data_IF_507702249231
#
_entry.id   IF_507702249231
#
_cell.length_a   1.000
_cell.length_b   1.000
_cell.length_c   1.000
_cell.angle_alpha   90.00
_cell.angle_beta   90.00
_cell.angle_gamma   90.00
#
_symmetry.space_group_name_H-M   'P 1'
#
loop_
_entity.id
_entity.type
_entity.pdbx_description
1 polymer ?
#
# COMPACT_ATOMS: atom_id res chain seq x y z
N UNK A 1 21.75 44.69 47.54
CA UNK A 1 22.38 44.41 46.06
C UNK A 1 21.34 44.03 45.29
N UNK A 2 21.30 44.66 44.20
CA UNK A 2 20.35 44.45 43.54
C UNK A 2 21.12 43.32 42.33
N UNK A 3 20.41 42.00 41.80
CA UNK A 3 20.83 40.96 41.12
C UNK A 3 20.06 41.41 39.98
N UNK A 4 21.08 42.17 38.80
CA UNK A 4 20.35 42.49 37.31
C UNK A 4 19.99 40.65 36.60
N UNK A 5 18.18 40.56 36.64
CA UNK A 5 18.03 39.81 35.96
C UNK A 5 18.49 39.86 34.34
N UNK A 6 19.53 39.15 33.44
CA UNK A 6 19.43 38.80 32.42
C UNK A 6 18.38 39.07 31.34
N UNK A 7 17.88 39.93 30.76
CA UNK A 7 16.93 40.00 29.51
C UNK A 7 17.57 39.20 28.43
N UNK A 8 17.07 38.04 28.03
CA UNK A 8 17.34 37.54 27.20
C UNK A 8 16.28 38.19 26.37
N UNK A 9 17.17 39.26 25.37
CA UNK A 9 16.42 39.70 24.10
C UNK A 9 16.34 39.00 23.15
N UNK A 10 14.92 38.58 23.01
CA UNK A 10 13.88 37.88 22.03
C UNK A 10 14.13 38.09 20.57
N UNK A 11 14.66 39.00 19.98
CA UNK A 11 15.18 39.67 18.86
C UNK A 11 16.49 39.16 17.75
N UNK A 12 16.66 38.12 18.75
CA UNK A 12 17.78 37.37 17.74
C UNK A 12 17.32 35.60 17.39
N UNK A 13 15.91 35.71 17.22
CA UNK A 13 15.52 34.54 16.87
C UNK A 13 15.92 34.30 14.84
N UNK A 14 17.09 34.03 14.77
CA UNK A 14 17.40 33.76 13.17
C UNK A 14 16.38 33.02 12.99
N UNK A 15 15.59 33.67 12.34
CA UNK A 15 14.37 32.07 11.53
C UNK A 15 15.05 31.92 10.31
N UNK A 16 15.67 30.71 10.60
CA UNK A 16 16.08 30.02 9.70
C UNK A 16 15.31 29.57 8.54
N UNK A 17 15.69 29.49 7.05
CA UNK A 17 15.06 30.01 5.90
C UNK A 17 14.10 28.44 6.06
N UNK A 18 12.51 28.59 6.00
CA UNK A 18 11.98 27.57 6.25
C UNK A 18 12.36 26.30 5.12
N UNK A 19 12.88 25.51 5.36
CA UNK A 19 13.38 24.21 4.65
C UNK A 19 11.91 24.10 3.51
N UNK A 20 12.38 24.44 2.46
CA UNK A 20 11.32 23.99 1.33
C UNK A 20 11.27 22.58 1.03
N UNK A 21 10.44 22.21 1.81
CA UNK A 21 10.32 21.01 1.73
C UNK A 21 9.59 20.69 0.54
N UNK A 22 10.38 19.58 -0.60
CA UNK A 22 9.92 19.75 -1.50
C UNK A 22 7.93 19.29 -1.52
N UNK A 23 7.15 19.68 -2.13
CA UNK A 23 5.74 19.52 -2.18
C UNK A 23 5.46 18.18 -2.55
N UNK A 24 5.51 17.28 -1.93
CA UNK A 24 5.29 15.72 -2.36
C UNK A 24 3.70 15.75 -3.09
N UNK A 25 3.49 15.42 -4.35
CA UNK A 25 2.65 15.10 -5.13
C UNK A 25 1.99 13.64 -4.60
N UNK A 26 1.16 13.21 -3.58
CA UNK A 26 0.04 12.23 -3.04
C UNK A 26 -0.83 11.49 -3.86
N UNK A 27 -0.50 12.13 -4.92
CA UNK A 27 -1.57 11.73 -6.60
C UNK A 27 -0.92 11.68 -8.19
N UNK A 28 0.08 11.47 -7.83
CA UNK A 28 0.99 10.58 -8.67
C UNK A 28 0.43 9.15 -8.84
N UNK A 29 0.33 8.66 -9.86
CA UNK A 29 -0.30 7.30 -10.02
C UNK A 29 0.71 6.67 -10.12
N UNK A 30 1.96 6.76 -10.06
CA UNK A 30 3.26 5.95 -9.53
C UNK A 30 3.65 5.70 -8.30
N UNK A 31 2.66 6.32 -7.49
CA UNK A 31 2.86 5.88 -5.95
C UNK A 31 1.78 4.29 -6.08
N UNK A 32 1.41 4.55 -6.62
CA UNK A 32 0.20 3.63 -6.32
C UNK A 32 0.52 1.96 -6.67
N UNK A 33 0.01 1.17 -6.42
CA UNK A 33 -0.06 -0.28 -7.12
C UNK A 33 -1.28 -0.77 -7.18
N UNK A 34 -1.66 -1.25 -8.58
CA UNK A 34 -2.87 -2.11 -8.82
C UNK A 34 -3.33 -3.13 -7.66
N UNK A 35 -4.78 -3.09 -7.14
CA UNK A 35 -4.98 -3.53 -6.10
C UNK A 35 -5.12 -5.16 -6.49
N UNK A 36 -6.19 -5.49 -7.57
CA UNK A 36 -5.96 -6.79 -8.20
C UNK A 36 -4.82 -7.15 -8.26
N UNK A 37 -3.76 -6.96 -9.27
CA UNK A 37 -2.57 -7.21 -9.00
C UNK A 37 -1.70 -7.62 -7.97
N UNK A 38 -1.76 -6.32 -6.94
CA UNK A 38 -1.49 -6.55 -5.63
C UNK A 38 -2.01 -8.29 -5.00
N UNK A 39 -2.95 -8.00 -4.73
CA UNK A 39 -3.97 -9.07 -4.72
C UNK A 39 -3.06 -10.60 -5.28
N UNK A 40 -3.28 -10.81 -6.65
CA UNK A 40 -2.40 -11.97 -7.02
C UNK A 40 -0.84 -12.27 -6.68
N UNK A 41 -0.41 -10.98 -6.41
CA UNK A 41 1.12 -10.94 -5.85
C UNK A 41 0.84 -11.63 -4.06
N UNK A 42 0.14 -11.86 -3.54
CA UNK A 42 -0.02 -11.96 -2.56
C UNK A 42 -0.36 -13.59 -2.40
N UNK A 43 -1.20 -13.68 -2.90
CA UNK A 43 -1.62 -15.41 -3.33
C UNK A 43 -0.13 -15.84 -3.98
N UNK A 44 0.37 -15.54 -5.16
CA UNK A 44 1.72 -16.24 -5.27
C UNK A 44 2.79 -16.61 -3.91
N UNK A 45 2.45 -15.66 -3.58
CA UNK A 45 3.35 -15.87 -1.96
C UNK A 45 2.66 -16.86 -0.94
N UNK A 46 1.72 -16.90 -1.06
CA UNK A 46 0.95 -18.18 -0.55
C UNK A 46 1.03 -19.76 -0.94
N UNK A 47 0.80 -19.40 -2.25
CA UNK A 47 1.17 -20.59 -3.01
C UNK A 47 2.44 -21.21 -3.51
N UNK A 48 3.81 -20.31 -3.11
CA UNK A 48 4.83 -20.61 -2.78
C UNK A 48 5.34 -20.90 -1.44
N UNK A 49 4.53 -20.75 -0.06
CA UNK A 49 4.37 -21.81 0.82
C UNK A 49 3.88 -23.31 0.51
N UNK A 50 3.04 -23.31 -0.57
CA UNK A 50 2.43 -24.60 -0.71
C UNK A 50 3.65 -25.67 -1.19
N UNK A 51 4.29 -24.81 -1.80
CA UNK A 51 5.36 -25.58 -3.11
C UNK A 51 6.93 -25.92 -2.16
N UNK A 52 7.13 -25.11 -1.12
CA UNK A 52 8.32 -25.16 -0.04
C UNK A 52 8.44 -26.84 0.67
N UNK A 53 9.44 -27.58 -0.03
CA UNK A 53 9.66 -28.95 0.75
C UNK A 53 10.50 -28.90 1.90
N UNK A 54 11.07 -27.63 2.00
CA UNK A 54 11.25 -27.26 3.87
C UNK A 54 10.20 -27.47 4.83
N UNK A 55 8.95 -27.31 4.61
CA UNK A 55 8.00 -26.88 4.98
C UNK A 55 7.39 -28.47 5.23
N UNK A 56 6.36 -29.07 6.28
CA UNK A 56 5.75 -30.56 6.81
C UNK A 56 4.72 -30.39 5.89
N UNK A 57 4.87 -31.68 5.32
CA UNK A 57 3.83 -32.32 4.28
C UNK A 57 2.25 -31.36 4.69
N UNK A 58 1.68 -31.75 5.63
CA UNK A 58 0.49 -30.85 6.30
C UNK A 58 0.48 -29.46 6.00
N UNK A 59 1.07 -28.84 6.77
CA UNK A 59 1.50 -27.34 6.06
C UNK A 59 1.48 -26.78 4.55
N UNK A 60 1.94 -27.24 4.19
CA UNK A 60 2.31 -27.37 2.06
C UNK A 60 0.67 -27.62 1.91
N UNK A 61 -0.08 -28.70 2.17
CA UNK A 61 -1.50 -28.90 2.03
C UNK A 61 -2.71 -27.86 2.77
N UNK A 62 -2.42 -27.28 3.97
CA UNK A 62 -3.08 -26.30 4.02
C UNK A 62 -2.44 -24.97 3.74
N UNK A 63 -1.53 -24.73 3.11
CA UNK A 63 -1.56 -23.50 2.62
C UNK A 63 -2.28 -23.58 0.81
N UNK A 64 -2.02 -25.00 0.53
CA UNK A 64 -2.57 -25.73 -1.14
C UNK A 64 -4.08 -24.95 -0.90
N UNK A 65 -4.56 -25.62 0.13
CA UNK A 65 -6.15 -24.89 0.28
C UNK A 65 -6.43 -23.83 0.75
N UNK A 66 -5.84 -23.19 1.49
CA UNK A 66 -5.74 -21.32 1.47
C UNK A 66 -5.85 -21.26 -0.23
N UNK A 67 -4.37 -20.93 -0.52
CA UNK A 67 -4.70 -20.29 -1.98
C UNK A 67 -5.52 -20.77 -2.75
N UNK A 68 -6.43 -21.82 -2.70
CA UNK A 68 -7.56 -22.55 -3.72
C UNK A 68 -8.46 -21.94 -3.57
N UNK A 69 -8.63 -21.27 -2.06
CA UNK A 69 -9.87 -20.67 -1.63
C UNK A 69 -10.01 -19.27 -2.03
N UNK A 70 -8.80 -18.56 -1.66
CA UNK A 70 -8.35 -17.22 -2.18
C UNK A 70 -8.66 -17.03 -3.76
N UNK A 71 -8.27 -18.08 -4.39
CA UNK A 71 -8.23 -17.97 -5.97
C UNK A 71 -9.72 -17.96 -6.24
N UNK A 72 -11.21 -18.75 -5.93
CA UNK A 72 -12.18 -18.75 -5.96
C UNK A 72 -12.94 -17.81 -5.56
N UNK A 73 -12.69 -17.10 -4.03
CA UNK A 73 -12.93 -15.43 -4.03
C UNK A 73 -12.38 -14.75 -5.04
N UNK A 74 -11.14 -14.34 -6.00
CA UNK A 74 -10.96 -13.39 -6.51
C UNK A 74 -11.70 -13.70 -7.87
N UNK A 75 -12.29 -14.43 -8.31
CA UNK A 75 -12.64 -14.94 -9.27
C UNK A 75 -14.07 -14.25 -9.46
N UNK A 76 -14.64 -15.43 -7.62
CA UNK A 76 -16.09 -14.51 -7.80
C UNK A 76 -16.45 -13.24 -7.38
N UNK A 77 -15.51 -12.83 -7.20
CA UNK A 77 -15.98 -11.15 -6.38
C UNK A 77 -14.77 -10.11 -6.96
N UNK A 78 -13.61 -10.76 -7.48
CA UNK A 78 -12.55 -9.09 -8.13
C UNK A 78 -13.07 -9.20 -9.49
N UNK A 79 -12.49 -11.02 -10.56
CA UNK A 79 -13.15 -10.03 -11.74
C UNK A 79 -14.41 -10.05 -12.31
N UNK A 80 -15.45 -10.76 -11.28
CA UNK A 80 -16.67 -10.43 -11.53
C UNK A 80 -16.79 -8.82 -11.22
N UNK A 81 -16.80 -7.69 -10.20
CA UNK A 81 -16.58 -6.71 -10.07
C UNK A 81 -15.66 -5.86 -11.41
N UNK A 82 -14.75 -6.51 -11.77
CA UNK A 82 -13.90 -6.02 -12.82
C UNK A 82 -14.91 -5.67 -14.31
N UNK A 83 -15.15 -7.02 -14.42
CA UNK A 83 -16.57 -7.70 -15.66
C UNK A 83 -17.37 -6.19 -15.74
N UNK A 84 -17.95 -5.99 -14.63
CA UNK A 84 -18.79 -5.31 -14.29
C UNK A 84 -19.22 -3.73 -14.59
N UNK A 85 -18.00 -3.21 -14.28
CA UNK A 85 -17.30 -2.09 -14.48
C UNK A 85 -16.61 -2.04 -15.95
N UNK A 86 -16.16 -2.78 -16.56
CA UNK A 86 -16.07 -2.65 -18.23
C UNK A 86 -17.58 -2.36 -18.93
N UNK A 87 -18.72 -3.43 -18.35
CA UNK A 87 -19.81 -3.28 -19.00
C UNK A 87 -20.63 -1.66 -18.87
N UNK A 88 -20.98 -1.53 -17.63
CA UNK A 88 -21.05 -0.06 -17.14
C UNK A 88 -20.54 0.82 -18.09
N UNK A 89 -19.25 1.11 -18.70
CA UNK A 89 -18.74 1.80 -19.62
C UNK A 89 -18.15 2.95 -18.30
N UNK A 90 -18.09 2.76 -17.00
CA UNK A 90 -17.49 3.78 -16.66
C UNK A 90 -15.89 3.78 -16.43
N UNK A 91 -15.05 4.96 -16.85
CA UNK A 91 -14.15 5.52 -17.26
C UNK A 91 -13.17 5.27 -15.75
N UNK A 92 -13.70 4.84 -14.74
CA UNK A 92 -13.65 5.48 -13.29
C UNK A 92 -11.98 4.60 -13.41
N UNK A 93 -10.83 5.03 -13.46
CA UNK A 93 -9.91 4.38 -13.73
C UNK A 93 -9.07 4.90 -12.13
N UNK A 94 -8.50 3.90 -11.23
CA UNK A 94 -7.78 2.90 -10.16
C UNK A 94 -6.86 4.20 -10.29
N UNK A 95 -6.46 4.94 -8.77
CA UNK A 95 -5.88 5.63 -8.73
C UNK A 95 -3.95 5.56 -9.04
N UNK A 96 -4.17 3.89 -8.88
CA UNK A 96 -2.67 3.53 -10.43
C UNK A 96 -2.79 3.54 -11.98
N UNK A 97 -3.47 4.52 -12.38
CA UNK A 97 -4.22 4.87 -13.44
C UNK A 97 -4.49 3.74 -14.72
N UNK A 98 -5.09 2.44 -14.23
CA UNK A 98 -5.23 1.42 -14.68
C UNK A 98 -6.85 0.84 -14.10
#
# INVERSE_FOLDING_TARGET
MQTSAAEVRTDELVLLPEAIQPQRDFSDPANFINRELSWLEFNRRVLEEAQDPTQPLIERVKFMTIFSNNLDEFFEIRVAGIKQQIQSETSDTGPDGM
#
